data_IF_479200643284
#
_entry.id   IF_479200643284
#
_cell.length_a   1.000
_cell.length_b   1.000
_cell.length_c   1.000
_cell.angle_alpha   90.00
_cell.angle_beta   90.00
_cell.angle_gamma   90.00
#
_symmetry.space_group_name_H-M   'P 1'
#
loop_
_entity.id
_entity.type
_entity.pdbx_description
1 polymer ?
#
# COMPACT_ATOMS: atom_id res chain seq x y z
N UNK A 1 -15.76 27.24 -28.55
CA UNK A 1 -14.29 26.04 -28.09
C UNK A 1 -15.40 25.46 -26.71
N UNK A 2 -15.37 23.91 -26.68
CA UNK A 2 -16.15 23.69 -25.53
C UNK A 2 -14.87 22.20 -24.91
N UNK A 3 -15.83 22.66 -24.02
CA UNK A 3 -15.17 20.74 -23.13
C UNK A 3 -16.13 19.82 -22.68
N UNK A 4 -15.45 18.71 -22.74
CA UNK A 4 -15.98 17.41 -22.27
C UNK A 4 -15.08 17.26 -20.62
N UNK A 5 -16.29 17.42 -19.71
CA UNK A 5 -16.06 17.35 -18.33
C UNK A 5 -16.69 15.98 -18.03
N UNK A 6 -16.19 15.12 -17.07
CA UNK A 6 -16.26 14.38 -16.08
C UNK A 6 -16.45 14.20 -14.78
N UNK A 7 -18.06 14.41 -14.40
CA UNK A 7 -18.44 14.71 -12.94
C UNK A 7 -17.84 13.46 -12.02
N UNK A 8 -18.10 12.55 -12.27
CA UNK A 8 -18.33 11.73 -11.83
C UNK A 8 -17.58 10.13 -12.39
N UNK A 9 -16.23 9.74 -11.89
CA UNK A 9 -16.12 8.55 -12.12
C UNK A 9 -16.72 7.17 -11.57
N UNK A 10 -16.74 5.96 -12.26
CA UNK A 10 -17.00 4.63 -11.74
C UNK A 10 -16.39 4.48 -10.67
N UNK A 11 -17.07 3.24 -9.91
CA UNK A 11 -15.99 2.69 -8.85
C UNK A 11 -14.71 2.06 -9.53
N UNK A 12 -13.15 2.01 -9.34
CA UNK A 12 -12.16 1.62 -9.70
C UNK A 12 -11.28 2.33 -10.76
N UNK A 13 -11.95 3.64 -10.82
CA UNK A 13 -11.53 4.33 -12.18
C UNK A 13 -11.01 5.81 -11.49
N UNK A 14 -10.09 6.78 -11.97
CA UNK A 14 -9.57 8.13 -11.68
C UNK A 14 -10.76 9.27 -12.73
N UNK A 15 -11.21 10.21 -12.23
CA UNK A 15 -11.91 11.41 -13.08
C UNK A 15 -10.78 11.59 -14.18
N UNK A 16 -11.21 11.02 -15.49
CA UNK A 16 -10.78 11.56 -16.89
C UNK A 16 -10.38 13.44 -16.81
N UNK A 17 -9.13 13.66 -17.20
CA UNK A 17 -9.05 14.87 -17.60
C UNK A 17 -10.16 15.78 -18.34
N UNK A 18 -10.18 17.09 -18.38
CA UNK A 18 -10.97 17.96 -19.26
C UNK A 18 -10.57 17.57 -20.59
N UNK A 19 -11.12 17.23 -21.67
CA UNK A 19 -10.95 17.07 -23.01
C UNK A 19 -11.30 18.38 -23.39
N UNK A 20 -10.60 19.45 -24.35
CA UNK A 20 -11.31 20.56 -25.11
C UNK A 20 -11.09 20.19 -26.14
N UNK A 21 -12.57 20.87 -27.36
CA UNK A 21 -12.60 20.64 -28.97
C UNK A 21 -13.25 22.02 -29.28
N UNK A 22 -13.35 21.88 -30.39
CA UNK A 22 -14.16 23.34 -31.51
C UNK A 22 -14.80 22.42 -32.24
N UNK A 23 -16.02 23.26 -32.65
CA UNK A 23 -16.69 22.76 -33.75
C UNK A 23 -16.73 22.77 -34.70
N UNK A 24 -16.59 22.44 -36.21
CA UNK A 24 -15.95 22.86 -37.32
C UNK A 24 -17.29 23.09 -37.79
N UNK A 25 -18.23 23.79 -38.65
CA UNK A 25 -19.44 24.53 -39.81
C UNK A 25 -19.39 23.23 -41.18
N UNK A 26 -18.99 22.36 -40.80
CA UNK A 26 -18.78 21.41 -42.21
C UNK A 26 -19.81 20.37 -42.45
N UNK A 27 -20.95 20.14 -41.34
CA UNK A 27 -21.81 18.92 -41.39
C UNK A 27 -21.32 18.10 -40.98
N UNK A 28 -19.96 17.77 -40.77
CA UNK A 28 -19.50 16.25 -40.51
C UNK A 28 -19.52 16.08 -38.95
N UNK A 29 -19.97 14.56 -38.79
CA UNK A 29 -19.90 14.23 -37.84
C UNK A 29 -18.02 14.31 -36.90
N UNK A 30 -18.24 15.21 -35.80
CA UNK A 30 -16.94 15.22 -35.09
C UNK A 30 -16.70 14.37 -34.12
N UNK A 31 -15.92 14.04 -34.38
CA UNK A 31 -16.07 12.71 -33.06
C UNK A 31 -14.85 12.69 -31.95
N UNK A 32 -15.38 12.85 -30.35
CA UNK A 32 -14.64 13.54 -29.16
C UNK A 32 -14.59 11.99 -28.21
N UNK A 33 -13.16 12.07 -27.85
CA UNK A 33 -13.17 10.38 -27.04
C UNK A 33 -12.65 10.70 -26.16
N UNK A 34 -13.49 10.56 -24.41
CA UNK A 34 -12.48 10.03 -23.39
C UNK A 34 -12.51 8.71 -23.27
N UNK A 35 -11.39 8.61 -22.18
CA UNK A 35 -11.10 7.31 -22.34
C UNK A 35 -10.83 6.95 -20.06
N UNK A 36 -10.97 6.26 -19.50
CA UNK A 36 -10.99 5.92 -18.45
C UNK A 36 -9.95 5.58 -17.95
N UNK A 37 -9.03 5.98 -16.50
CA UNK A 37 -7.93 5.30 -16.31
C UNK A 37 -8.33 4.69 -14.80
N UNK A 38 -7.93 3.39 -14.99
CA UNK A 38 -7.91 2.82 -13.53
C UNK A 38 -7.18 3.18 -12.66
N UNK A 39 -7.71 3.16 -11.36
CA UNK A 39 -6.91 3.17 -10.03
C UNK A 39 -5.80 2.24 -9.53
N UNK A 40 -4.73 2.27 -9.15
CA UNK A 40 -3.64 1.39 -8.97
C UNK A 40 -4.34 0.51 -7.77
N UNK A 41 -4.23 -0.91 -7.78
CA UNK A 41 -4.08 -1.64 -6.95
C UNK A 41 -3.11 -1.82 -6.08
N UNK A 42 -2.80 -0.92 -4.73
CA UNK A 42 -1.95 -1.36 -4.28
C UNK A 42 -1.97 -2.86 -3.49
N UNK A 43 -1.27 -4.44 -4.60
CA UNK A 43 -1.70 -5.15 -3.63
C UNK A 43 -0.54 -5.28 -2.36
N UNK A 44 -1.35 -5.95 -1.31
CA UNK A 44 -0.26 -6.01 0.04
C UNK A 44 0.76 -7.33 -0.43
N UNK A 45 1.54 -7.11 -0.53
CA UNK A 45 2.74 -8.38 -0.77
C UNK A 45 3.48 -8.54 0.77
N UNK A 46 2.97 -9.42 1.15
CA UNK A 46 3.58 -9.10 2.69
C UNK A 46 3.41 -10.14 3.63
N UNK A 47 3.90 -10.58 4.19
CA UNK A 47 3.18 -11.00 5.89
C UNK A 47 3.38 -10.56 7.04
N UNK A 48 2.56 -9.94 7.25
CA UNK A 48 2.55 -8.94 9.07
C UNK A 48 2.85 -9.96 9.82
N UNK A 49 3.87 -10.72 10.04
CA UNK A 49 4.84 -11.68 10.98
C UNK A 49 5.65 -10.81 12.00
N UNK A 50 5.19 -10.27 13.14
CA UNK A 50 5.69 -9.71 14.21
C UNK A 50 6.71 -10.64 14.88
N UNK A 51 8.32 -10.93 13.80
CA UNK A 51 9.39 -11.73 14.81
C UNK A 51 10.20 -10.88 16.05
N UNK A 52 9.84 -9.18 16.04
CA UNK A 52 10.79 -8.79 17.04
C UNK A 52 10.18 -9.19 18.09
N UNK A 53 9.20 -9.36 18.41
CA UNK A 53 8.26 -9.93 19.57
C UNK A 53 9.10 -11.27 20.04
N UNK A 54 8.94 -12.24 18.93
CA UNK A 54 9.16 -13.49 18.95
C UNK A 54 11.12 -13.43 19.46
N UNK A 55 11.48 -12.73 18.78
CA UNK A 55 12.90 -12.47 19.26
C UNK A 55 13.39 -12.32 20.58
N UNK A 56 12.80 -10.97 21.18
CA UNK A 56 12.99 -10.33 21.86
C UNK A 56 12.55 -11.39 23.26
N UNK A 57 11.69 -12.43 23.12
CA UNK A 57 11.19 -13.79 23.99
C UNK A 57 12.49 -14.51 24.00
N UNK A 58 13.06 -14.71 22.81
CA UNK A 58 14.05 -15.81 22.61
C UNK A 58 15.08 -15.25 23.22
N UNK A 59 16.12 -14.36 23.70
CA UNK A 59 16.99 -13.51 24.53
C UNK A 59 16.59 -13.15 25.80
N UNK A 60 15.44 -12.50 26.04
CA UNK A 60 14.99 -12.60 27.19
C UNK A 60 14.83 -14.08 28.02
N UNK A 61 14.55 -15.33 27.19
CA UNK A 61 14.56 -16.89 27.96
C UNK A 61 16.07 -17.18 28.45
N UNK A 62 16.90 -16.98 27.03
CA UNK A 62 18.49 -16.87 27.36
C UNK A 62 19.15 -16.12 28.32
N UNK A 63 18.75 -15.57 28.28
CA UNK A 63 19.15 -14.42 29.56
C UNK A 63 18.73 -14.94 30.84
N UNK A 64 17.60 -15.12 30.92
CA UNK A 64 17.20 -16.22 32.51
C UNK A 64 17.78 -16.86 32.40
N UNK A 65 18.08 -18.28 31.49
CA UNK A 65 18.46 -19.33 31.95
C UNK A 65 20.64 -19.41 32.57
N UNK A 66 20.88 -18.13 31.81
CA UNK A 66 22.14 -18.05 31.87
C UNK A 66 22.48 -17.58 33.01
N UNK A 67 21.77 -16.50 33.74
CA UNK A 67 21.13 -16.21 34.91
C UNK A 67 21.05 -16.99 35.92
N UNK A 68 20.35 -17.61 35.74
CA UNK A 68 20.07 -19.43 36.49
C UNK A 68 21.53 -19.62 36.49
N UNK A 69 22.17 -20.34 35.60
CA UNK A 69 22.99 -21.27 35.71
C UNK A 69 24.41 -20.62 36.70
N UNK A 70 24.31 -19.40 36.33
CA UNK A 70 25.43 -18.68 37.11
C UNK A 70 25.26 -18.19 38.62
N UNK A 71 24.15 -18.81 38.37
CA UNK A 71 23.71 -18.15 40.49
C UNK A 71 24.06 -19.93 40.92
N UNK A 72 23.42 -20.65 40.38
CA UNK A 72 23.64 -21.93 40.58
C UNK A 72 25.01 -22.42 40.89
N UNK A 73 26.35 -21.86 39.83
CA UNK A 73 27.23 -21.91 39.67
C UNK A 73 27.96 -21.47 41.09
N UNK A 74 27.82 -19.96 41.26
CA UNK A 74 28.28 -19.26 42.52
C UNK A 74 27.85 -19.60 43.95
N UNK A 75 26.47 -20.61 44.31
CA UNK A 75 26.39 -21.05 45.00
C UNK A 75 27.15 -22.65 45.42
N UNK A 76 27.59 -23.01 44.61
CA UNK A 76 28.78 -24.11 44.90
C UNK A 76 30.23 -23.67 45.29
N UNK A 77 30.27 -22.34 44.93
CA UNK A 77 31.81 -21.95 45.18
C UNK A 77 31.54 -21.50 46.41
N UNK A 78 30.43 -21.44 46.89
CA UNK A 78 30.34 -20.84 48.34
C UNK A 78 30.17 -21.92 49.61
#
# INVERSE_FOLDING_TARGET
>A
TYVLHEDLAPAGYNVASDVEFTISDTGEVQKVVMKDEAKPVVVKTGDDTDYKSLSALLIASGLLIAAVICKIKRGKDE
#
